data_IF_632675462891
#
_entry.id   IF_632675462891
#
_cell.length_a   1.000
_cell.length_b   1.000
_cell.length_c   1.000
_cell.angle_alpha   90.00
_cell.angle_beta   90.00
_cell.angle_gamma   90.00
#
_symmetry.space_group_name_H-M   'P 1'
#
loop_
_entity.id
_entity.type
_entity.pdbx_description
1 polymer ?
#
# COMPACT_ATOMS: atom_id res chain seq x y z
N UNK A 1 -33.23 -44.35 -39.94
CA UNK A 1 -32.03 -44.37 -39.31
C UNK A 1 -31.31 -43.21 -38.90
N UNK A 2 -30.61 -43.04 -37.75
CA UNK A 2 -30.35 -41.91 -37.21
C UNK A 2 -29.18 -41.26 -37.82
N UNK A 3 -29.57 -39.95 -37.64
CA UNK A 3 -28.26 -38.74 -37.53
C UNK A 3 -28.16 -38.01 -36.59
N UNK A 4 -28.06 -38.29 -35.75
CA UNK A 4 -27.79 -37.36 -34.22
C UNK A 4 -26.33 -36.15 -34.92
N UNK A 5 -26.95 -34.75 -35.41
CA UNK A 5 -25.69 -33.76 -35.31
C UNK A 5 -25.28 -33.46 -33.95
N UNK A 6 -23.90 -34.07 -33.66
CA UNK A 6 -22.89 -33.32 -33.10
C UNK A 6 -22.82 -31.85 -32.71
N UNK A 7 -23.71 -30.92 -32.44
CA UNK A 7 -22.97 -29.66 -32.32
C UNK A 7 -21.77 -29.50 -31.53
N UNK A 8 -20.89 -29.24 -31.66
CA UNK A 8 -19.87 -28.74 -30.91
C UNK A 8 -19.47 -28.19 -29.83
N UNK A 9 -19.55 -27.86 -28.91
CA UNK A 9 -19.49 -27.20 -27.91
C UNK A 9 -17.89 -26.97 -28.35
N UNK A 10 -17.59 -25.35 -28.70
CA UNK A 10 -16.32 -24.70 -29.00
C UNK A 10 -16.55 -24.10 -27.36
N UNK A 11 -15.94 -24.40 -26.43
CA UNK A 11 -15.59 -23.55 -25.39
C UNK A 11 -14.97 -22.36 -25.26
N UNK A 12 -15.41 -21.07 -25.35
CA UNK A 12 -15.15 -20.14 -25.37
C UNK A 12 -14.43 -19.83 -23.81
N UNK A 13 -12.96 -20.45 -24.14
CA UNK A 13 -12.14 -19.58 -23.15
C UNK A 13 -11.56 -18.45 -23.46
N UNK A 14 -12.50 -17.50 -22.31
CA UNK A 14 -11.84 -16.36 -22.05
C UNK A 14 -10.47 -16.23 -21.39
N UNK A 15 -9.22 -15.44 -22.16
CA UNK A 15 -8.07 -15.07 -21.75
C UNK A 15 -8.38 -13.77 -21.41
N UNK A 16 -8.01 -14.33 -19.91
CA UNK A 16 -7.65 -13.09 -19.11
C UNK A 16 -6.34 -12.57 -18.87
N UNK A 17 -6.12 -11.46 -20.25
CA UNK A 17 -4.76 -10.74 -20.17
C UNK A 17 -4.32 -10.08 -18.76
N UNK A 18 -3.13 -10.53 -18.23
CA UNK A 18 -2.86 -9.22 -16.86
C UNK A 18 -2.16 -8.18 -17.60
N UNK A 19 -2.49 -6.55 -17.19
CA UNK A 19 -2.40 -5.91 -17.50
C UNK A 19 -1.62 -4.87 -16.45
N UNK A 20 -0.71 -4.21 -16.87
CA UNK A 20 0.53 -3.20 -16.07
C UNK A 20 -0.76 -1.72 -15.71
N UNK A 21 -0.32 -1.90 -14.15
CA UNK A 21 -1.34 -0.93 -13.17
C UNK A 21 -0.62 0.29 -12.51
N UNK A 22 -0.39 1.01 -12.02
CA UNK A 22 0.62 2.05 -11.42
C UNK A 22 -0.58 2.17 -10.27
N UNK A 23 -0.09 2.98 -9.23
CA UNK A 23 -0.90 3.72 -7.79
C UNK A 23 0.10 4.53 -7.16
N UNK A 24 -0.01 5.83 -7.26
CA UNK A 24 0.60 7.16 -6.28
C UNK A 24 0.06 7.60 -5.37
N UNK A 25 0.64 7.38 -4.03
CA UNK A 25 0.62 8.65 -2.73
C UNK A 25 1.15 9.12 -2.43
N UNK A 26 0.29 10.36 -2.06
CA UNK A 26 1.23 11.90 -1.71
C UNK A 26 0.80 11.94 -0.51
N UNK A 27 1.33 12.50 0.86
CA UNK A 27 0.91 13.32 2.30
C UNK A 27 2.19 14.04 2.86
N UNK A 28 1.73 14.52 4.26
CA UNK A 28 2.35 15.28 5.09
C UNK A 28 2.26 14.38 6.39
N UNK A 29 3.45 13.86 7.13
CA UNK A 29 2.96 13.52 8.73
C UNK A 29 3.21 14.44 9.37
N UNK A 30 2.52 14.48 10.83
CA UNK A 30 3.02 15.35 11.96
C UNK A 30 2.83 14.15 13.03
N UNK A 31 3.33 14.82 13.82
CA UNK A 31 3.56 13.97 15.78
C UNK A 31 3.67 15.14 16.21
N UNK A 32 1.70 15.60 17.08
CA UNK A 32 1.26 16.38 17.54
C UNK A 32 1.65 17.70 16.03
N UNK A 33 2.53 18.75 17.04
CA UNK A 33 2.55 20.00 16.56
C UNK A 33 3.91 19.96 15.26
N UNK A 34 4.56 18.68 15.35
CA UNK A 34 5.80 18.63 14.33
C UNK A 34 5.81 17.60 13.20
N UNK A 35 6.34 18.28 12.45
CA UNK A 35 6.59 17.38 10.79
C UNK A 35 7.29 16.36 11.49
N UNK A 36 6.60 14.89 10.86
CA UNK A 36 7.39 13.65 11.71
C UNK A 36 8.11 12.89 10.46
N UNK A 37 9.65 13.74 10.55
CA UNK A 37 10.32 13.26 9.39
C UNK A 37 11.46 11.82 9.66
N UNK A 38 12.24 11.38 8.55
CA UNK A 38 12.55 9.86 8.57
C UNK A 38 11.54 8.56 9.06
N UNK A 39 10.38 8.69 8.51
CA UNK A 39 9.51 7.63 8.97
C UNK A 39 9.47 6.81 7.66
N UNK A 40 9.43 6.01 7.68
CA UNK A 40 9.24 4.75 6.87
C UNK A 40 7.59 4.81 5.98
N UNK A 41 7.69 5.15 4.97
CA UNK A 41 6.33 4.79 4.37
C UNK A 41 6.37 3.36 3.04
N UNK A 42 5.74 2.64 3.19
CA UNK A 42 5.48 1.80 1.98
C UNK A 42 3.97 1.72 1.67
N UNK A 43 4.42 1.53 0.04
CA UNK A 43 2.91 1.17 -0.50
C UNK A 43 3.21 -0.46 -0.58
N UNK A 44 1.79 -0.56 -1.12
CA UNK A 44 1.65 -2.36 -0.94
C UNK A 44 0.93 -3.01 -2.22
N UNK A 45 1.33 -4.00 -2.48
CA UNK A 45 -0.26 -4.60 -3.29
C UNK A 45 -0.70 -5.88 -2.21
N UNK A 46 -1.81 -5.74 -1.73
CA UNK A 46 -2.52 -6.89 -0.77
C UNK A 46 -3.59 -7.67 -1.73
N UNK A 47 -3.04 -8.82 -2.26
CA UNK A 47 -3.87 -9.42 -2.59
C UNK A 47 -4.50 -9.96 -2.12
N UNK A 48 -6.34 -10.56 -1.99
CA UNK A 48 -6.50 -11.49 -1.78
C UNK A 48 -6.81 -12.74 -2.03
N UNK A 49 -6.04 -12.96 -3.38
CA UNK A 49 -5.58 -13.90 -4.51
C UNK A 49 -4.61 -14.85 -4.47
N UNK A 50 -4.68 -15.62 -5.64
CA UNK A 50 -2.99 -16.37 -5.54
C UNK A 50 -1.87 -16.07 -5.35
N UNK A 51 -1.79 -14.38 -5.81
CA UNK A 51 -0.96 -13.89 -5.64
C UNK A 51 -0.14 -13.12 -4.74
N UNK A 52 1.18 -13.59 -4.53
CA UNK A 52 2.13 -12.87 -2.94
C UNK A 52 1.72 -11.21 -2.65
N UNK A 53 1.48 -10.50 -1.61
CA UNK A 53 1.58 -9.68 -1.24
C UNK A 53 3.08 -8.98 -1.55
N UNK A 54 2.92 -7.98 -2.36
CA UNK A 54 4.44 -7.25 -3.11
C UNK A 54 4.69 -5.85 -2.69
N UNK A 55 5.64 -5.26 -2.60
CA UNK A 55 5.65 -4.30 -2.48
C UNK A 55 6.50 -3.39 -3.40
N UNK A 56 5.31 -2.49 -3.45
CA UNK A 56 5.22 -1.58 -5.09
C UNK A 56 6.17 -0.67 -4.79
N UNK A 57 6.62 0.50 -3.53
CA UNK A 57 7.44 0.88 -3.27
C UNK A 57 7.80 1.44 -1.65
N UNK A 58 8.42 1.93 -1.91
CA UNK A 58 9.30 2.29 -0.26
C UNK A 58 9.97 3.88 -0.24
N UNK A 59 9.73 4.63 1.25
CA UNK A 59 9.99 6.05 0.91
C UNK A 59 10.19 6.30 2.65
N UNK A 60 11.16 7.54 2.85
CA UNK A 60 10.97 7.88 3.88
C UNK A 60 10.61 9.24 3.69
N UNK A 61 9.77 10.25 5.15
CA UNK A 61 9.84 11.39 5.23
C UNK A 61 10.65 11.73 4.97
N UNK A 62 10.33 13.38 4.52
CA UNK A 62 11.63 14.04 4.40
C UNK A 62 11.87 15.01 5.63
N UNK A 63 12.34 16.38 5.27
CA UNK A 63 12.28 16.79 6.95
C UNK A 63 11.22 17.78 7.36
N UNK A 64 10.34 17.81 6.64
CA UNK A 64 9.06 18.71 6.78
C UNK A 64 8.01 17.74 6.74
N UNK A 65 8.14 16.26 6.66
CA UNK A 65 7.11 15.27 6.83
C UNK A 65 6.46 14.34 5.64
N UNK A 66 6.87 15.05 4.80
CA UNK A 66 6.56 15.02 3.49
C UNK A 66 6.67 13.82 2.91
N UNK A 67 6.06 13.11 2.03
CA UNK A 67 6.69 12.06 1.50
C UNK A 67 5.87 11.21 -0.17
N UNK A 68 6.35 11.27 -1.04
CA UNK A 68 5.83 10.76 -2.35
C UNK A 68 6.04 9.18 -2.86
N UNK A 69 5.02 8.08 -2.93
CA UNK A 69 5.23 6.83 -2.98
C UNK A 69 4.48 6.25 -4.03
N UNK A 70 4.84 5.44 -4.70
CA UNK A 70 4.73 5.39 -6.36
C UNK A 70 5.16 3.75 -6.34
N UNK A 71 3.96 2.78 -7.22
CA UNK A 71 4.93 1.81 -8.03
C UNK A 71 3.84 0.91 -8.80
N UNK A 72 4.25 0.03 -9.72
CA UNK A 72 3.22 -0.75 -10.80
C UNK A 72 3.66 -2.13 -10.43
N UNK A 73 2.48 -3.10 -10.71
CA UNK A 73 2.46 -4.45 -10.75
C UNK A 73 2.13 -4.47 -12.31
N UNK A 74 2.13 -5.78 -12.43
CA UNK A 74 1.58 -6.22 -14.18
C UNK A 74 0.56 -7.98 -13.59
N UNK A 75 -0.51 -7.57 -13.86
CA UNK A 75 -1.35 -8.36 -12.53
C UNK A 75 -2.92 -8.38 -13.42
N UNK A 76 -3.70 -9.58 -13.39
CA UNK A 76 -4.61 -10.21 -13.85
C UNK A 76 -6.22 -9.39 -13.52
N UNK A 77 -6.00 -8.78 -11.93
CA UNK A 77 -7.51 -8.12 -10.97
C UNK A 77 -6.87 -6.69 -11.40
N UNK A 78 -7.41 -5.97 -10.47
CA UNK A 78 -6.97 -4.52 -9.92
C UNK A 78 -6.16 -5.11 -8.66
N UNK A 79 -4.89 -4.12 -9.24
CA UNK A 79 -4.05 -4.24 -7.69
C UNK A 79 -4.83 -3.73 -6.51
N UNK A 80 -4.43 -4.25 -5.24
CA UNK A 80 -5.25 -4.06 -3.81
C UNK A 80 -4.59 -3.28 -3.18
N UNK A 81 -4.29 -1.61 -3.41
CA UNK A 81 -3.12 -0.62 -3.04
C UNK A 81 -3.51 0.00 -1.35
N UNK A 82 -2.25 -0.80 -0.74
CA UNK A 82 -2.45 -0.48 0.96
C UNK A 82 -1.34 0.69 1.07
N UNK A 83 -1.43 1.45 2.14
CA UNK A 83 -0.29 2.16 2.43
C UNK A 83 -0.25 1.90 3.93
N UNK A 84 1.25 1.87 4.16
CA UNK A 84 1.55 1.37 5.57
C UNK A 84 2.76 2.25 5.82
N UNK A 85 2.33 2.72 6.96
CA UNK A 85 3.52 4.40 7.41
C UNK A 85 3.85 3.25 9.09
N UNK A 86 4.86 3.25 9.62
CA UNK A 86 5.94 2.98 10.02
C UNK A 86 6.33 4.09 11.28
N UNK A 87 5.59 3.93 12.31
CA UNK A 87 5.83 5.23 13.39
C UNK A 87 5.90 5.00 14.95
N UNK A 88 6.98 5.62 15.03
CA UNK A 88 7.05 5.93 16.67
C UNK A 88 6.56 7.06 17.47
N UNK A 89 5.43 7.92 16.69
CA UNK A 89 5.57 8.81 17.20
C UNK A 89 4.44 8.66 18.90
N UNK A 90 5.06 9.50 19.96
CA UNK A 90 4.37 9.08 21.00
C UNK A 90 4.29 7.38 21.36
N UNK A 91 5.85 6.94 21.14
CA UNK A 91 5.34 5.62 21.20
C UNK A 91 6.56 5.39 22.29
N UNK A 92 6.39 5.38 23.36
CA UNK A 92 7.78 5.90 24.71
C UNK A 92 7.44 4.68 25.46
N UNK A 93 8.23 3.88 26.43
CA UNK A 93 8.06 3.04 27.18
C UNK A 93 7.75 3.64 28.57
N UNK A 94 7.12 2.67 29.73
CA UNK A 94 6.75 3.72 30.92
C UNK A 94 7.88 4.36 31.42
N UNK A 95 9.25 4.24 31.54
CA UNK A 95 10.06 5.82 31.45
C UNK A 95 10.39 6.77 31.19
N UNK A 96 9.59 7.18 29.78
CA UNK A 96 9.31 7.99 29.00
C UNK A 96 10.47 8.26 27.89
N UNK A 97 11.75 7.53 28.30
CA UNK A 97 12.91 8.21 28.07
C UNK A 97 13.50 6.88 26.80
N UNK A 98 12.85 5.69 26.40
CA UNK A 98 13.41 4.65 25.64
C UNK A 98 11.92 4.52 24.61
N UNK A 99 12.01 4.47 23.09
CA UNK A 99 11.41 3.71 22.33
C UNK A 99 10.72 2.79 22.40
N UNK A 100 9.23 2.21 22.56
CA UNK A 100 9.00 0.93 22.46
C UNK A 100 9.84 0.10 21.47
N UNK A 101 10.16 -1.22 21.86
CA UNK A 101 10.58 -1.60 20.89
C UNK A 101 9.52 -2.47 19.67
N UNK A 102 9.98 -2.33 18.54
CA UNK A 102 9.36 -2.11 16.78
C UNK A 102 8.68 -0.93 16.63
N UNK A 103 7.89 -0.61 15.90
CA UNK A 103 7.50 0.58 15.18
C UNK A 103 5.77 0.28 15.26
N UNK A 104 4.74 1.10 15.64
CA UNK A 104 3.42 1.21 15.25
C UNK A 104 3.58 1.06 13.48
N UNK A 105 2.57 0.27 13.38
CA UNK A 105 2.28 0.42 11.75
C UNK A 105 0.53 0.71 11.80
N UNK A 106 0.58 1.82 11.30
CA UNK A 106 -0.73 2.29 10.38
C UNK A 106 -0.76 1.74 9.26
N UNK A 107 -2.43 1.17 9.04
CA UNK A 107 -2.18 0.70 7.31
C UNK A 107 -4.04 1.53 7.19
N UNK A 108 -3.97 1.78 6.02
CA UNK A 108 -4.67 2.55 5.02
C UNK A 108 -4.83 1.81 3.71
N UNK A 109 -6.40 1.78 3.44
CA UNK A 109 -6.46 1.18 1.64
C UNK A 109 -6.60 1.96 1.13
N UNK A 110 -6.18 2.21 0.03
CA UNK A 110 -6.46 3.37 -1.04
C UNK A 110 -7.24 3.34 -2.08
N UNK A 111 -8.28 4.05 -2.45
CA UNK A 111 -8.97 3.67 -3.29
C UNK A 111 -9.22 3.14 -4.54
N UNK A 112 -9.53 2.24 -5.77
CA UNK A 112 -9.69 1.47 -6.72
C UNK A 112 -9.42 2.87 -7.55
N UNK A 113 -10.19 3.58 -7.36
CA UNK A 113 -10.42 5.20 -8.57
C UNK A 113 -8.96 5.78 -8.75
N UNK A 114 -7.80 5.89 -7.56
CA UNK A 114 -6.68 6.49 -7.79
C UNK A 114 -5.60 4.97 -8.50
N UNK A 115 -5.92 3.86 -9.13
CA UNK A 115 -5.19 2.95 -10.31
C UNK A 115 -4.92 3.48 -11.04
N UNK A 116 -3.85 3.38 -12.18
CA UNK A 116 -3.86 3.78 -13.48
C UNK A 116 -3.76 2.86 -14.79
N UNK A 117 -3.68 3.10 -14.92
CA UNK A 117 -3.65 1.90 -16.63
C UNK A 117 -1.98 1.97 -17.22
N UNK A 118 -0.90 1.38 -16.83
CA UNK A 118 0.13 1.54 -17.45
C UNK A 118 1.22 2.21 -15.81
N UNK A 119 2.86 2.23 -16.58
CA UNK A 119 3.68 2.33 -15.49
C UNK A 119 3.60 3.51 -15.06
N UNK A 120 2.97 4.57 -15.04
CA UNK A 120 2.75 6.30 -14.98
C UNK A 120 1.89 6.88 -14.03
N UNK A 121 1.62 7.21 -13.22
CA UNK A 121 1.06 7.57 -12.18
C UNK A 121 -0.11 9.24 -12.63
N UNK A 122 -1.19 9.07 -13.40
CA UNK A 122 -1.65 10.06 -13.67
C UNK A 122 -2.47 10.90 -12.49
N UNK A 123 -3.31 10.03 -11.92
CA UNK A 123 -3.90 10.45 -10.66
C UNK A 123 -3.74 10.16 -9.48
N UNK A 124 -3.04 10.94 -8.61
CA UNK A 124 -2.39 10.55 -6.96
C UNK A 124 -3.22 10.65 -6.25
N UNK A 125 -3.27 10.06 -5.34
CA UNK A 125 -4.08 9.88 -4.09
C UNK A 125 -3.08 10.49 -3.25
N UNK A 126 -4.47 11.92 -3.15
CA UNK A 126 -3.40 13.00 -1.91
C UNK A 126 -4.45 12.65 -0.52
N UNK A 127 -2.97 12.12 0.37
CA UNK A 127 -3.85 11.73 1.85
C UNK A 127 -3.82 12.81 2.60
N UNK A 128 -3.45 14.48 2.29
CA UNK A 128 -3.30 15.23 3.13
C UNK A 128 -2.48 15.39 4.36
N UNK A 129 -3.00 16.11 5.10
CA UNK A 129 -1.67 16.43 6.50
C UNK A 129 -2.52 15.18 7.55
N UNK A 130 -1.78 14.39 7.70
CA UNK A 130 -2.49 13.16 8.69
C UNK A 130 -1.27 13.11 10.56
N UNK A 131 -1.68 13.01 11.24
CA UNK A 131 -1.33 13.44 12.62
C UNK A 131 -1.17 12.02 13.32
N UNK A 132 0.25 11.34 13.15
CA UNK A 132 0.22 10.05 14.10
C UNK A 132 0.36 9.83 15.30
N UNK A 133 -0.27 11.18 16.10
CA UNK A 133 -1.11 10.78 17.21
C UNK A 133 -2.14 10.12 17.45
N UNK A 134 -2.77 9.43 16.51
CA UNK A 134 -3.92 8.82 15.99
C UNK A 134 -3.57 7.57 16.47
N UNK A 135 -4.45 6.46 16.59
CA UNK A 135 -4.26 4.94 17.03
C UNK A 135 -5.38 4.21 16.16
N UNK A 136 -5.39 3.40 15.43
CA UNK A 136 -6.41 2.03 15.19
C UNK A 136 -6.68 0.90 15.96
N UNK A 137 -7.46 0.68 16.34
CA UNK A 137 -8.07 -0.09 17.11
C UNK A 137 -7.67 -1.07 17.29
N UNK A 138 -7.00 -1.72 15.91
CA UNK A 138 -6.37 -2.78 15.67
C UNK A 138 -4.89 -2.57 15.22
N UNK A 139 -4.23 -1.76 15.79
CA UNK A 139 -2.66 -1.56 15.13
C UNK A 139 -1.53 -2.08 15.70
N UNK A 140 -1.30 -2.99 14.55
CA UNK A 140 -0.14 -3.96 14.80
C UNK A 140 1.12 -3.08 14.88
N UNK A 141 2.23 -3.85 15.71
CA UNK A 141 3.86 -3.62 15.49
C UNK A 141 4.72 -4.26 14.57
N UNK A 142 5.30 -3.96 13.99
CA UNK A 142 6.35 -4.35 12.72
C UNK A 142 8.08 -4.00 13.88
N UNK A 143 8.80 -5.52 13.71
CA UNK A 143 10.11 -5.08 13.69
C UNK A 143 10.67 -5.47 12.86
N UNK A 144 12.18 -4.56 12.16
CA UNK A 144 12.62 -4.95 11.05
C UNK A 144 11.82 -4.12 9.81
N UNK A 145 11.73 -3.16 10.02
CA UNK A 145 11.04 -2.26 8.99
C UNK A 145 12.22 -1.49 7.93
N UNK A 146 13.39 -1.31 8.54
CA UNK A 146 14.51 -0.75 7.85
C UNK A 146 15.73 -1.41 6.96
N UNK A 147 14.70 -2.76 6.95
CA UNK A 147 15.50 -3.58 5.73
C UNK A 147 15.41 -3.48 4.49
N UNK A 148 14.41 -2.96 3.85
CA UNK A 148 13.69 -2.91 2.55
C UNK A 148 13.45 -1.46 2.15
N UNK A 149 13.85 -0.48 2.70
CA UNK A 149 14.11 1.15 2.04
C UNK A 149 15.51 1.54 2.78
#
# INVERSE_FOLDING_TARGET
MKLLALFGICALVSFTEARVQSVGVRGTLMCGKQPLSNTVVKLWDEDSGPDPDDVLGCVKTDSQGRFEVQGSENEVSNIDPVLKIYTNCNDRTLWGTLAKPCQRKIKMTIPDSYINSGTTVTNWFDAGVMNMELKQNDEERKCSVFEIC
#
